data_IF_573920068705
#
_entry.id   IF_573920068705
#
_cell.length_a   1.000
_cell.length_b   1.000
_cell.length_c   1.000
_cell.angle_alpha   90.00
_cell.angle_beta   90.00
_cell.angle_gamma   90.00
#
_symmetry.space_group_name_H-M   'P 1'
#
loop_
_entity.id
_entity.type
_entity.pdbx_description
1 polymer ?
#
# COMPACT_ATOMS: atom_id res chain seq x y z
N UNK A 1 2.60 28.31 -6.13
CA UNK A 1 3.52 27.49 -6.06
C UNK A 1 3.20 25.51 -5.86
N UNK A 2 3.02 24.67 -6.73
CA UNK A 2 2.72 23.27 -6.31
C UNK A 2 2.58 22.51 -5.40
N UNK A 3 4.11 23.05 -4.40
CA UNK A 3 4.90 22.72 -3.13
C UNK A 3 3.01 22.69 -2.31
N UNK A 4 2.72 23.82 -2.14
CA UNK A 4 2.03 24.50 -1.17
C UNK A 4 0.10 23.80 -1.38
N UNK A 5 0.00 22.98 -2.31
CA UNK A 5 -1.27 22.27 -2.84
C UNK A 5 -0.75 20.47 -2.26
N UNK A 6 0.39 20.24 -2.56
CA UNK A 6 0.90 19.07 -2.46
C UNK A 6 0.67 18.90 -0.78
N UNK A 7 1.30 19.98 0.13
CA UNK A 7 1.50 19.87 1.48
C UNK A 7 0.29 19.66 2.26
N UNK A 8 -0.65 20.20 1.46
CA UNK A 8 -2.14 20.56 1.75
C UNK A 8 -2.72 19.04 2.28
N UNK A 9 -2.69 18.09 0.69
CA UNK A 9 -3.23 16.99 0.11
C UNK A 9 -2.28 15.78 0.87
N UNK A 10 -1.31 15.76 1.34
CA UNK A 10 -0.61 15.31 2.04
C UNK A 10 -1.47 14.18 3.47
N UNK A 11 -1.75 14.88 4.36
CA UNK A 11 -2.49 14.72 5.73
C UNK A 11 -3.99 13.58 5.23
N UNK A 12 -4.63 13.95 4.31
CA UNK A 12 -5.75 13.60 3.74
C UNK A 12 -5.55 12.10 3.48
N UNK A 13 -4.11 11.82 2.09
CA UNK A 13 -3.72 11.02 1.97
C UNK A 13 -3.33 10.11 2.52
N UNK A 14 -2.10 10.82 3.93
CA UNK A 14 -2.08 9.70 4.95
C UNK A 14 -3.30 9.40 5.94
N UNK A 15 -4.08 9.98 6.07
CA UNK A 15 -5.10 9.70 6.46
C UNK A 15 -6.05 8.59 6.08
N UNK A 16 -6.22 8.73 4.40
CA UNK A 16 -6.68 7.26 3.76
C UNK A 16 -5.88 6.04 4.18
N UNK A 17 -4.88 6.14 3.97
CA UNK A 17 -3.65 4.89 4.31
C UNK A 17 -3.77 4.70 5.46
N UNK A 18 -3.97 5.68 6.44
CA UNK A 18 -4.45 4.80 7.93
C UNK A 18 -5.69 4.27 8.41
N UNK A 19 -6.59 4.74 7.49
CA UNK A 19 -8.09 4.06 8.00
C UNK A 19 -7.77 2.91 7.11
N UNK A 20 -7.55 2.87 5.49
CA UNK A 20 -6.87 1.57 4.98
C UNK A 20 -6.53 0.21 5.95
N UNK A 21 -5.22 0.91 6.76
CA UNK A 21 -4.45 0.28 7.33
C UNK A 21 -5.22 -0.35 8.59
N UNK A 22 -5.73 0.06 9.59
CA UNK A 22 -6.61 -0.20 10.56
C UNK A 22 -8.19 -0.79 10.12
N UNK A 23 -8.34 -0.42 9.23
CA UNK A 23 -9.65 -1.37 8.73
C UNK A 23 -9.25 -2.85 7.51
N UNK A 24 -8.06 -3.22 7.42
CA UNK A 24 -7.78 -4.25 7.55
C UNK A 24 -8.36 -5.36 7.06
N UNK A 25 -8.20 -6.46 8.07
CA UNK A 25 -9.46 -7.72 7.66
C UNK A 25 -10.60 -7.15 7.63
N UNK A 26 -11.10 -6.21 8.15
CA UNK A 26 -12.48 -5.52 7.76
C UNK A 26 -12.81 -5.15 6.41
N UNK A 27 -11.81 -5.09 5.78
CA UNK A 27 -11.76 -4.73 4.61
C UNK A 27 -11.84 -5.72 3.49
N UNK A 28 -11.33 -6.86 3.74
CA UNK A 28 -11.37 -7.91 2.78
C UNK A 28 -13.08 -7.99 3.17
N UNK A 29 -13.63 -8.43 4.51
CA UNK A 29 -15.26 -8.63 4.89
C UNK A 29 -16.14 -7.41 4.49
N UNK A 30 -16.12 -6.40 4.38
CA UNK A 30 -16.52 -5.45 3.84
C UNK A 30 -16.37 -4.99 2.49
N UNK A 31 -15.55 -5.03 2.06
CA UNK A 31 -15.09 -4.89 0.09
C UNK A 31 -15.74 -5.86 -0.58
N UNK A 32 -15.84 -7.47 0.38
CA UNK A 32 -16.94 -8.71 -0.06
C UNK A 32 -18.50 -7.65 -0.11
N UNK A 33 -18.69 -7.02 1.10
CA UNK A 33 -20.17 -6.60 1.02
C UNK A 33 -20.07 -5.55 0.40
N UNK A 34 -19.54 -4.47 0.05
CA UNK A 34 -19.54 -3.09 -0.35
C UNK A 34 -19.13 -3.65 -2.14
N UNK A 35 -19.08 -4.35 -2.46
CA UNK A 35 -18.31 -4.76 -3.78
C UNK A 35 -18.96 -6.55 -4.41
N UNK A 36 -20.26 -6.54 -3.98
CA UNK A 36 -20.48 -8.16 -4.33
C UNK A 36 -20.43 -8.36 -5.77
N UNK A 37 -20.11 -7.39 -6.88
CA UNK A 37 -20.26 -7.39 -8.08
C UNK A 37 -18.62 -7.78 -8.64
N UNK A 38 -17.64 -7.17 -7.86
CA UNK A 38 -15.79 -7.75 -8.17
C UNK A 38 -16.12 -9.12 -8.73
N UNK A 39 -16.50 -10.19 -8.43
CA UNK A 39 -16.85 -11.14 -9.14
C UNK A 39 -16.74 -11.28 -10.96
N UNK A 40 -16.86 -9.54 -11.37
CA UNK A 40 -16.94 -9.59 -12.88
C UNK A 40 -15.49 -9.28 -13.64
N UNK A 41 -14.96 -9.51 -13.93
CA UNK A 41 -13.89 -9.19 -14.21
C UNK A 41 -13.45 -7.90 -14.73
N UNK A 42 -14.35 -7.33 -15.18
CA UNK A 42 -14.96 -5.36 -15.43
C UNK A 42 -14.11 -4.98 -14.71
N UNK A 43 -14.98 -5.14 -13.30
CA UNK A 43 -15.07 -4.36 -12.40
C UNK A 43 -14.24 -4.70 -11.55
N UNK A 44 -13.28 -5.40 -11.23
CA UNK A 44 -11.56 -5.73 -10.74
C UNK A 44 -10.86 -5.24 -11.77
N UNK A 45 -10.86 -5.46 -12.79
CA UNK A 45 -9.69 -4.42 -13.84
C UNK A 45 -9.93 -2.99 -13.45
N UNK A 46 -10.80 -2.33 -13.65
CA UNK A 46 -11.62 -1.28 -13.23
C UNK A 46 -10.53 -0.92 -11.60
N UNK A 47 -10.81 -1.29 -10.62
CA UNK A 47 -10.53 -1.26 -9.24
C UNK A 47 -9.06 -1.34 -9.12
N UNK A 48 -8.35 -2.20 -9.36
CA UNK A 48 -6.94 -2.53 -9.89
C UNK A 48 -6.43 -1.30 -10.47
N UNK A 49 -6.98 -0.97 -11.60
CA UNK A 49 -6.02 0.03 -12.40
C UNK A 49 -6.41 1.47 -11.59
N UNK A 50 -7.31 1.77 -10.63
CA UNK A 50 -7.42 2.88 -9.83
C UNK A 50 -6.23 2.72 -8.34
N UNK A 51 -5.93 1.65 -8.02
CA UNK A 51 -4.99 0.85 -7.21
C UNK A 51 -3.58 1.10 -7.88
N UNK A 52 -3.84 1.06 -9.15
CA UNK A 52 -2.18 1.34 -9.41
C UNK A 52 -1.67 2.37 -9.92
N UNK A 53 -2.92 3.72 -9.96
CA UNK A 53 -2.62 5.24 -9.83
C UNK A 53 -2.81 5.51 -8.70
N UNK A 54 -2.88 5.18 -7.38
CA UNK A 54 -3.01 5.34 -6.14
C UNK A 54 -1.56 4.97 -5.85
N UNK A 55 -1.34 4.03 -6.09
CA UNK A 55 0.38 3.64 -5.76
C UNK A 55 1.10 3.56 -6.11
N UNK A 56 1.24 4.16 -7.73
CA UNK A 56 2.38 4.98 -7.99
C UNK A 56 1.96 6.36 -7.57
N UNK A 57 1.37 7.07 -6.87
CA UNK A 57 1.68 8.13 -6.57
C UNK A 57 1.97 8.22 -5.15
N UNK A 58 1.20 7.58 -3.96
CA UNK A 58 1.27 7.28 -2.50
C UNK A 58 1.80 5.93 -2.08
N UNK A 59 1.74 5.08 -2.56
CA UNK A 59 2.25 3.78 -2.23
C UNK A 59 1.74 3.04 -0.71
N UNK A 60 1.88 4.23 0.06
CA UNK A 60 0.78 3.56 1.25
C UNK A 60 -0.29 2.98 1.69
N UNK A 61 -0.59 1.81 2.36
CA UNK A 61 -1.91 1.13 2.09
C UNK A 61 -2.24 0.00 1.05
N UNK A 62 -1.53 0.33 0.05
CA UNK A 62 -1.91 0.00 -1.45
C UNK A 62 -1.68 -1.45 -1.40
N UNK A 63 -1.03 -2.38 -0.56
CA UNK A 63 -1.20 -3.34 -0.33
C UNK A 63 -2.49 -4.07 0.28
N UNK A 64 -2.62 -3.44 1.28
CA UNK A 64 -3.89 -3.67 1.77
C UNK A 64 -5.37 -3.35 0.97
N UNK A 65 -5.33 -2.74 0.08
CA UNK A 65 -6.51 -2.52 -1.19
C UNK A 65 -5.73 -3.21 -2.01
N UNK A 66 -5.30 -3.88 -2.56
CA UNK A 66 -4.47 -5.47 -3.44
C UNK A 66 -5.69 -6.61 -2.70
N UNK A 67 -5.01 -6.51 -1.37
CA UNK A 67 -5.62 -7.80 -1.13
C UNK A 67 -7.32 -7.66 -0.72
N UNK A 68 -7.67 -6.74 -0.50
CA UNK A 68 -9.31 -6.69 -0.39
C UNK A 68 -10.01 -6.65 -2.25
N UNK A 69 -9.26 -6.38 -3.03
CA UNK A 69 -9.80 -5.97 -4.30
C UNK A 69 -9.70 -7.55 -4.38
N UNK A 70 -8.21 -8.43 -4.31
CA UNK A 70 -7.82 -9.71 -5.05
C UNK A 70 -8.77 -10.77 -3.84
N UNK A 71 -8.74 -10.64 -2.82
CA UNK A 71 -9.78 -11.38 -2.05
C UNK A 71 -11.52 -11.36 -2.52
N UNK A 72 -11.64 -10.35 -3.11
CA UNK A 72 -12.99 -10.22 -3.32
C UNK A 72 -13.09 -10.78 -4.65
N UNK A 73 -12.25 -10.76 -5.70
CA UNK A 73 -12.46 -11.81 -6.64
C UNK A 73 -12.11 -12.58 -6.96
N UNK A 74 -11.21 -13.59 -6.05
CA UNK A 74 -10.66 -14.69 -6.36
C UNK A 74 -11.22 -15.40 -5.15
N UNK A 75 -12.61 -16.55 -5.18
CA UNK A 75 -12.74 -17.38 -3.68
C UNK A 75 -11.74 -17.69 -3.10
N UNK A 76 -10.32 -17.64 -3.08
CA UNK A 76 -9.05 -18.79 -3.59
C UNK A 76 -8.50 -18.36 -2.37
N UNK A 77 -7.56 -19.16 -1.88
CA UNK A 77 -6.95 -19.69 0.12
C UNK A 77 -5.96 -18.20 -0.12
N UNK A 78 -6.17 -17.68 1.18
CA UNK A 78 -5.14 -16.50 1.62
C UNK A 78 -4.03 -16.55 0.96
N UNK A 79 -3.33 -17.46 0.85
CA UNK A 79 -1.67 -18.03 0.27
C UNK A 79 -1.62 -17.15 -0.86
N UNK A 80 -2.40 -17.43 -1.74
CA UNK A 80 -2.02 -17.23 -3.54
C UNK A 80 -2.82 -15.67 -3.60
N UNK A 81 -3.83 -15.43 -2.85
CA UNK A 81 -3.78 -13.67 -2.97
C UNK A 81 -3.01 -12.79 -2.15
N UNK A 82 -1.98 -13.41 -1.21
CA UNK A 82 -0.67 -12.73 -1.22
C UNK A 82 0.20 -12.41 -2.05
N UNK A 83 0.47 -13.76 -2.48
CA UNK A 83 1.19 -13.34 -3.53
C UNK A 83 0.98 -12.91 -4.72
N UNK A 84 -0.22 -13.20 -5.35
CA UNK A 84 -0.69 -11.82 -6.31
C UNK A 84 -0.16 -10.48 -5.66
N UNK A 85 -0.84 -10.00 -4.70
CA UNK A 85 -0.82 -8.75 -4.08
C UNK A 85 0.85 -8.45 -4.15
N UNK A 86 1.89 -8.88 -3.45
CA UNK A 86 3.08 -8.90 -4.14
C UNK A 86 3.71 -8.74 -4.91
N UNK A 87 3.60 -9.30 -6.37
CA UNK A 87 3.33 -9.35 -7.71
C UNK A 87 3.09 -8.16 -8.22
N UNK A 88 1.71 -7.73 -8.10
CA UNK A 88 1.19 -6.31 -8.48
C UNK A 88 1.77 -5.02 -7.78
N UNK A 89 2.38 -5.28 -6.38
CA UNK A 89 2.47 -3.56 -5.70
C UNK A 89 4.09 -3.79 -6.38
N UNK A 90 4.82 -5.19 -6.85
CA UNK A 90 6.27 -4.91 -7.57
C UNK A 90 6.42 -4.23 -8.57
N UNK A 91 5.26 -4.32 -9.86
CA UNK A 91 4.95 -3.78 -10.64
C UNK A 91 4.62 -2.01 -10.75
N UNK A 92 3.65 -2.04 -10.00
CA UNK A 92 3.29 -0.37 -9.34
C UNK A 92 4.26 0.09 -9.28
N UNK A 93 5.38 -0.47 -8.20
CA UNK A 93 6.57 0.30 -7.59
C UNK A 93 7.82 0.36 -8.99
N UNK A 94 7.67 -0.47 -9.39
CA UNK A 94 9.02 -0.81 -10.30
C UNK A 94 8.53 0.34 -11.93
N UNK A 95 7.26 0.12 -12.35
CA UNK A 95 6.60 1.48 -13.14
C UNK A 95 6.81 2.68 -12.73
N UNK A 96 6.55 3.01 -11.43
CA UNK A 96 6.41 4.22 -10.82
C UNK A 96 7.41 4.81 -10.68
N UNK A 97 8.76 4.42 -10.59
CA UNK A 97 10.26 4.77 -10.60
C UNK A 97 10.29 5.30 -11.65
N UNK A 98 10.03 4.46 -13.20
CA UNK A 98 10.82 4.98 -14.63
C UNK A 98 10.40 6.71 -14.56
N UNK A 99 9.28 7.65 -14.40
CA UNK A 99 8.81 8.58 -14.56
C UNK A 99 10.19 9.40 -13.66
N UNK A 100 10.46 8.93 -12.24
CA UNK A 100 10.99 9.96 -11.29
C UNK A 100 12.56 9.37 -12.03
N UNK A 101 13.15 8.35 -12.45
CA UNK A 101 14.09 8.15 -12.91
C UNK A 101 13.99 9.10 -13.92
N UNK A 102 13.83 9.32 -14.67
CA UNK A 102 13.30 10.51 -15.93
C UNK A 102 13.36 11.90 -15.76
N UNK A 103 13.13 12.00 -14.45
CA UNK A 103 12.92 13.29 -14.23
C UNK A 103 14.20 14.37 -14.12
N UNK A 104 15.19 13.89 -14.02
CA UNK A 104 16.32 14.30 -13.63
C UNK A 104 16.50 14.97 -12.43
N UNK A 105 15.94 14.85 -11.27
CA UNK A 105 15.63 14.84 -9.64
C UNK A 105 16.18 13.92 -8.49
N UNK A 106 16.66 12.71 -9.60
CA UNK A 106 16.94 11.76 -8.67
C UNK A 106 18.68 12.00 -8.01
N UNK A 107 18.83 12.05 -6.81
CA UNK A 107 19.95 11.77 -6.12
C UNK A 107 20.31 10.48 -5.85
N UNK A 108 21.17 9.72 -6.86
CA UNK A 108 21.48 8.34 -7.34
C UNK A 108 22.23 7.40 -6.02
N UNK A 109 22.91 8.28 -5.13
CA UNK A 109 23.29 7.65 -3.70
C UNK A 109 22.40 7.66 -3.14
N UNK A 110 20.94 8.28 -2.73
CA UNK A 110 20.20 8.35 -2.05
C UNK A 110 19.38 7.37 -2.43
N UNK A 111 18.85 7.09 -3.26
CA UNK A 111 18.32 5.96 -4.33
C UNK A 111 18.75 4.82 -3.94
N UNK A 112 20.36 4.91 -4.02
CA UNK A 112 20.98 2.98 -3.61
C UNK A 112 20.54 2.72 -2.42
N UNK A 113 20.65 3.87 -1.26
CA UNK A 113 20.75 3.84 -0.16
C UNK A 113 19.26 3.15 0.42
N UNK A 114 18.65 3.71 -0.48
CA UNK A 114 16.76 3.70 0.40
C UNK A 114 16.01 2.09 -0.23
N UNK A 115 17.01 1.42 -1.95
CA UNK A 115 17.23 0.38 -2.70
C UNK A 115 17.43 -0.53 -1.50
N UNK A 116 18.85 -0.29 -1.04
CA UNK A 116 19.42 -1.59 -0.55
C UNK A 116 19.18 -1.57 1.08
N UNK A 117 18.42 -0.46 1.58
CA UNK A 117 17.58 -0.28 3.05
C UNK A 117 16.50 -1.01 3.18
N UNK A 118 15.31 -0.81 2.29
CA UNK A 118 14.12 -1.58 1.20
C UNK A 118 14.25 -3.12 1.12
N UNK A 119 14.86 -3.37 0.71
CA UNK A 119 15.63 -5.39 0.46
C UNK A 119 15.72 -5.87 1.47
N UNK A 120 16.83 -5.36 2.31
CA UNK A 120 17.11 -5.61 3.60
C UNK A 120 15.65 -5.65 4.83
N UNK A 121 15.55 -4.19 4.68
CA UNK A 121 14.15 -4.19 5.59
C UNK A 121 12.89 -4.48 5.53
N UNK A 122 12.80 -5.17 3.90
CA UNK A 122 11.67 -5.82 3.27
C UNK A 122 11.68 -7.56 3.70
N UNK A 123 12.93 -8.03 3.14
CA UNK A 123 13.60 -9.11 3.54
C UNK A 123 13.37 -9.89 5.40
N UNK A 124 13.95 -8.64 6.16
CA UNK A 124 14.01 -8.92 7.74
C UNK A 124 12.66 -8.63 8.52
N UNK A 125 12.10 -7.78 8.03
CA UNK A 125 10.51 -7.72 8.35
C UNK A 125 9.47 -8.55 7.71
N UNK A 126 9.73 -9.29 6.52
CA UNK A 126 9.00 -10.81 6.09
C UNK A 126 9.15 -11.66 7.10
N UNK A 127 10.55 -12.01 7.44
CA UNK A 127 10.60 -12.93 8.60
C UNK A 127 10.20 -12.68 9.88
N UNK A 128 10.27 -11.35 10.83
CA UNK A 128 9.75 -11.04 11.66
C UNK A 128 8.35 -10.90 11.99
N UNK A 129 7.45 -11.25 10.81
CA UNK A 129 5.87 -10.81 10.77
C UNK A 129 5.36 -12.59 10.76
N UNK A 130 6.17 -13.12 10.40
CA UNK A 130 6.08 -14.98 10.41
C UNK A 130 5.77 -15.50 11.88
N UNK A 131 6.67 -14.11 12.56
CA UNK A 131 7.34 -14.25 14.21
C UNK A 131 6.07 -14.16 15.29
N UNK A 132 5.12 -13.36 14.67
CA UNK A 132 4.26 -12.08 15.43
C UNK A 132 3.14 -12.86 15.55
N UNK A 133 2.57 -12.66 16.78
CA UNK A 133 0.99 -13.12 16.74
C UNK A 133 0.25 -11.77 15.48
N UNK A 134 -0.52 -12.45 14.47
CA UNK A 134 -1.66 -11.65 14.13
C UNK A 134 -2.16 -10.10 14.43
N UNK A 135 -2.50 -10.01 15.63
CA UNK A 135 -2.75 -8.88 16.53
C UNK A 135 -2.23 -7.81 16.80
N UNK A 136 -0.98 -8.47 17.48
CA UNK A 136 0.63 -7.86 18.04
C UNK A 136 1.20 -7.11 16.09
N UNK A 137 0.90 -7.25 15.59
CA UNK A 137 1.46 -7.12 14.09
C UNK A 137 0.36 -6.10 13.61
N UNK A 138 -0.69 -6.12 14.05
CA UNK A 138 -1.65 -5.08 13.65
C UNK A 138 -1.77 -4.12 14.62
N UNK A 139 -1.55 -4.18 15.62
CA UNK A 139 -1.65 -3.37 16.73
C UNK A 139 -0.53 -2.39 16.45
N UNK A 140 0.66 -2.86 16.05
CA UNK A 140 2.11 -2.27 16.08
C UNK A 140 1.87 -1.11 14.88
N UNK A 141 1.48 -1.79 13.19
CA UNK A 141 1.49 -1.26 12.29
C UNK A 141 0.34 0.20 12.35
N UNK A 142 -0.96 0.24 13.44
CA UNK A 142 -1.94 0.64 13.69
C UNK A 142 -1.00 2.62 14.03
N UNK A 143 -0.72 1.76 15.32
CA UNK A 143 0.11 2.88 15.75
C UNK A 143 1.20 3.46 15.49
N UNK A 144 2.07 3.26 14.50
CA UNK A 144 3.14 3.41 14.09
C UNK A 144 2.43 4.17 12.63
N UNK A 145 1.36 3.94 12.13
CA UNK A 145 0.32 4.88 11.58
C UNK A 145 -0.35 6.10 11.93
N UNK A 146 -0.39 6.06 13.07
CA UNK A 146 -0.90 7.06 13.98
C UNK A 146 0.06 8.04 14.42
N UNK A 147 1.11 7.44 14.80
CA UNK A 147 2.46 8.90 15.02
C UNK A 147 2.60 9.18 13.72
N UNK A 148 2.62 8.78 12.78
CA UNK A 148 3.29 9.53 11.48
C UNK A 148 2.16 10.31 11.25
N UNK A 149 1.09 9.98 11.47
CA UNK A 149 -0.54 11.00 10.86
C UNK A 149 0.11 12.07 11.91
N UNK A 150 -0.22 11.96 13.17
CA UNK A 150 0.52 12.99 14.17
C UNK A 150 1.30 13.95 13.92
N UNK A 151 2.60 13.46 13.83
CA UNK A 151 3.55 14.09 13.59
C UNK A 151 3.29 15.61 12.10
N UNK A 152 2.88 14.52 11.20
CA UNK A 152 2.74 15.70 10.28
C UNK A 152 1.30 16.81 10.07
N UNK A 153 0.25 16.58 10.79
CA UNK A 153 -0.19 17.49 11.54
C UNK A 153 0.03 18.58 12.69
N UNK A 154 1.45 18.08 13.36
CA UNK A 154 1.87 19.15 14.49
C UNK A 154 2.97 19.52 13.68
N UNK A 155 3.46 19.80 12.77
CA UNK A 155 4.46 19.86 11.54
C UNK A 155 3.37 21.16 10.65
#
# INVERSE_FOLDING_TARGET
SSNDVFVKVVPGLLAIALVAIVLGPRTTDFMRWAFPGARSGAATGVLLAAIGIYGGFFGAGMGFMLLAVLAASEGVGIGEVNGAKNLFAAAIQSIAVVPMMLSGLVDWTAALCVLVGGIFGGYAGARITRLLPEPVLRVGVAVIGVIVTLSFLVR
#
